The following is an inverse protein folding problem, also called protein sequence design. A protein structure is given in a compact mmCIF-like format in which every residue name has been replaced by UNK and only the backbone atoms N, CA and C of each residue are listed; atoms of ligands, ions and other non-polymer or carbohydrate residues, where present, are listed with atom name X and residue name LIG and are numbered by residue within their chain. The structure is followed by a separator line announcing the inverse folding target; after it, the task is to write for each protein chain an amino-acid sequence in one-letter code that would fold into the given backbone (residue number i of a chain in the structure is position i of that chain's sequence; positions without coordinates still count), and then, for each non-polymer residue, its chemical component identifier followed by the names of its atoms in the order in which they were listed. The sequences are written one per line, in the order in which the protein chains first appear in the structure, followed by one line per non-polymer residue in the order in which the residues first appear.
data_IF_259933057158
#
_entry.id   IF_259933057158
#
_cell.length_a   1.000
_cell.length_b   1.000
_cell.length_c   1.000
_cell.angle_alpha   90.00
_cell.angle_beta   90.00
_cell.angle_gamma   90.00
#
_symmetry.space_group_name_H-M   'P 1'
#
loop_
_entity.id
_entity.type
_entity.pdbx_description
1 polymer ?
#
# COMPACT_ATOMS: atom_id res chain seq x y z
N UNK A 1 -32.64 56.66 13.21
CA UNK A 1 -32.22 55.41 13.52
C UNK A 1 -32.39 54.36 12.83
N UNK A 2 -31.29 54.32 12.34
CA UNK A 2 -30.84 53.17 11.80
C UNK A 2 -29.86 51.75 12.06
N UNK A 3 -30.56 50.74 13.05
CA UNK A 3 -29.80 49.37 13.89
C UNK A 3 -29.44 48.80 12.53
N UNK A 4 -28.27 48.40 11.72
CA UNK A 4 -28.22 47.47 11.06
C UNK A 4 -26.90 46.53 11.80
N UNK A 5 -27.75 45.89 12.60
CA UNK A 5 -27.18 44.14 13.00
C UNK A 5 -26.55 43.80 11.78
N UNK A 6 -25.26 43.28 12.91
CA UNK A 6 -24.24 42.52 11.68
C UNK A 6 -24.44 41.12 12.71
N UNK A 7 -24.62 39.95 11.97
CA UNK A 7 -24.57 38.77 12.71
C UNK A 7 -23.35 38.35 12.98
N UNK A 8 -22.80 38.03 14.28
CA UNK A 8 -21.79 37.80 14.52
C UNK A 8 -21.73 36.18 14.21
N UNK A 9 -20.16 35.59 14.05
CA UNK A 9 -19.08 33.98 14.47
C UNK A 9 -19.23 34.08 12.84
N UNK A 10 -18.25 34.18 12.24
CA UNK A 10 -17.18 33.29 11.51
C UNK A 10 -17.13 32.41 13.03
N UNK A 11 -17.03 31.47 12.99
CA UNK A 11 -16.59 30.17 13.50
C UNK A 11 -15.55 29.91 13.13
N UNK A 12 -13.94 29.84 13.75
CA UNK A 12 -12.56 29.38 13.52
C UNK A 12 -13.21 27.95 12.79
N UNK A 13 -13.35 27.57 12.01
CA UNK A 13 -13.27 26.19 11.16
C UNK A 13 -12.11 25.59 12.04
N UNK A 14 -12.56 24.75 12.78
CA UNK A 14 -11.12 24.04 13.18
C UNK A 14 -11.52 22.38 12.34
N UNK A 15 -10.18 23.28 11.07
CA UNK A 15 -10.06 22.17 10.15
C UNK A 15 -9.00 21.42 11.23
N UNK A 16 -9.43 20.35 11.91
CA UNK A 16 -8.03 19.01 12.60
C UNK A 16 -7.51 19.03 11.40
N UNK A 17 -5.98 19.34 11.93
CA UNK A 17 -5.20 18.95 11.63
C UNK A 17 -5.19 17.52 11.60
N UNK A 18 -4.57 16.92 10.31
CA UNK A 18 -4.60 15.29 10.29
C UNK A 18 -4.23 14.85 11.27
N UNK A 19 -4.17 13.97 11.97
CA UNK A 19 -3.58 13.12 12.65
C UNK A 19 -2.65 12.62 12.53
N UNK A 20 -1.60 12.11 13.66
CA UNK A 20 -0.27 11.55 12.96
C UNK A 20 -0.40 10.20 11.88
N UNK A 21 -1.48 9.83 12.12
CA UNK A 21 -2.25 8.79 10.69
C UNK A 21 -2.24 9.39 9.46
N UNK A 22 -2.89 10.64 9.30
CA UNK A 22 -3.46 11.48 8.46
C UNK A 22 -1.69 12.40 7.69
N UNK A 23 -1.27 12.33 8.47
CA UNK A 23 0.29 13.57 7.97
C UNK A 23 1.20 12.47 7.60
N UNK A 24 0.64 10.96 8.09
CA UNK A 24 2.30 9.33 7.33
C UNK A 24 1.27 9.44 6.13
N UNK A 25 0.20 9.17 5.72
CA UNK A 25 -0.46 8.92 4.78
C UNK A 25 -0.75 10.09 4.11
N UNK A 26 -0.35 11.01 4.20
CA UNK A 26 -0.02 12.44 3.01
C UNK A 26 1.15 12.38 2.66
N UNK A 27 2.08 12.03 3.32
CA UNK A 27 3.81 11.65 3.21
C UNK A 27 3.54 10.82 2.20
N UNK A 28 2.98 9.41 2.40
CA UNK A 28 3.22 8.64 1.70
C UNK A 28 2.14 8.71 0.29
N UNK A 29 2.11 9.25 -0.32
CA UNK A 29 1.03 9.93 -1.41
C UNK A 29 1.72 9.43 -2.43
N UNK A 30 3.16 9.62 -2.72
CA UNK A 30 4.05 9.80 -3.71
C UNK A 30 4.00 7.90 -4.21
N UNK A 31 4.67 7.58 -2.83
CA UNK A 31 4.92 5.71 -3.50
C UNK A 31 4.03 5.34 -3.34
N UNK A 32 2.80 5.41 -2.36
CA UNK A 32 1.45 4.58 -2.93
C UNK A 32 0.62 4.99 -4.01
N UNK A 33 1.19 5.85 -5.05
CA UNK A 33 1.02 6.13 -6.40
C UNK A 33 2.04 4.94 -7.30
N UNK A 34 3.47 5.49 -6.87
CA UNK A 34 4.12 4.20 -7.30
C UNK A 34 3.73 2.90 -7.34
N UNK A 35 3.36 2.93 -6.26
CA UNK A 35 3.07 0.80 -5.75
C UNK A 35 2.06 0.74 -6.37
N UNK A 36 0.62 1.33 -6.19
CA UNK A 36 -0.63 1.46 -6.23
C UNK A 36 -1.26 0.85 -7.87
N UNK A 37 -0.73 1.86 -8.38
CA UNK A 37 -0.74 1.66 -10.00
C UNK A 37 -0.41 0.73 -10.88
N UNK A 38 0.97 0.27 -10.42
CA UNK A 38 1.54 -1.06 -11.26
C UNK A 38 1.16 -1.79 -10.92
N UNK A 39 1.31 -2.73 -9.35
CA UNK A 39 0.96 -3.69 -8.71
C UNK A 39 -0.69 -4.10 -9.03
N UNK A 40 -1.48 -2.75 -8.88
CA UNK A 40 -3.16 -2.84 -9.39
C UNK A 40 -3.18 -3.68 -10.91
N UNK A 41 -2.04 -2.47 -11.78
CA UNK A 41 -2.53 -3.08 -13.00
C UNK A 41 -1.47 -4.78 -13.28
N UNK A 42 -0.62 -4.96 -12.75
CA UNK A 42 -0.09 -6.28 -12.78
C UNK A 42 -1.25 -7.52 -12.14
N UNK A 43 -2.17 -7.77 -10.95
CA UNK A 43 -2.71 -8.61 -10.90
C UNK A 43 -4.11 -8.12 -11.87
N UNK A 44 -4.17 -7.22 -12.23
CA UNK A 44 -5.48 -7.22 -13.30
C UNK A 44 -5.22 -8.05 -14.46
N UNK A 45 -3.61 -7.98 -15.08
CA UNK A 45 -3.59 -8.51 -16.17
C UNK A 45 -3.04 -9.68 -16.48
N UNK A 46 -2.97 -10.67 -15.06
CA UNK A 46 -2.60 -11.81 -14.47
C UNK A 46 -3.95 -12.10 -13.92
N UNK A 47 -4.60 -13.55 -14.49
CA UNK A 47 -5.46 -13.88 -13.71
C UNK A 47 -5.55 -15.21 -13.17
N UNK A 48 -4.03 -16.07 -13.52
CA UNK A 48 -3.82 -16.79 -12.74
C UNK A 48 -2.25 -16.63 -12.02
N UNK A 49 -2.02 -17.36 -11.23
CA UNK A 49 -0.41 -17.61 -10.65
C UNK A 49 0.47 -18.34 -11.65
N UNK A 50 1.42 -17.42 -12.09
CA UNK A 50 2.24 -18.08 -13.22
C UNK A 50 3.84 -17.25 -12.65
N UNK A 51 5.06 -17.89 -13.75
CA UNK A 51 6.59 -17.45 -13.39
C UNK A 51 6.30 -16.23 -13.86
N UNK A 52 5.34 -15.52 -15.24
CA UNK A 52 5.54 -14.34 -15.13
C UNK A 52 5.00 -13.46 -14.47
N UNK A 53 3.79 -13.72 -14.05
CA UNK A 53 3.64 -12.75 -12.54
C UNK A 53 4.73 -12.51 -11.45
N UNK A 54 5.38 -14.10 -11.40
CA UNK A 54 6.65 -13.35 -10.67
C UNK A 54 7.27 -12.88 -10.45
N UNK A 55 8.13 -12.54 -12.23
CA UNK A 55 8.91 -12.11 -12.47
C UNK A 55 8.42 -10.62 -12.46
N UNK A 56 7.66 -10.54 -13.27
CA UNK A 56 7.26 -8.71 -13.06
C UNK A 56 6.61 -8.43 -11.51
N UNK A 57 6.68 -9.07 -10.66
CA UNK A 57 6.35 -8.81 -9.54
C UNK A 57 7.87 -8.41 -8.67
N UNK A 58 8.79 -9.28 -9.50
CA UNK A 58 10.12 -8.59 -8.70
C UNK A 58 10.66 -7.66 -9.10
N UNK A 59 10.85 -7.33 -10.26
CA UNK A 59 11.04 -6.24 -11.36
C UNK A 59 10.38 -4.90 -10.94
N UNK A 60 8.84 -4.88 -10.48
CA UNK A 60 8.11 -3.85 -9.63
C UNK A 60 8.71 -3.56 -8.17
N UNK A 61 8.95 -4.79 -7.48
CA UNK A 61 9.72 -4.49 -5.99
C UNK A 61 10.99 -4.24 -6.12
N UNK A 62 11.69 -4.34 -7.26
CA UNK A 62 13.18 -3.31 -7.45
C UNK A 62 13.14 -2.26 -7.55
N UNK A 63 12.46 -2.07 -8.23
CA UNK A 63 11.98 -0.93 -9.09
C UNK A 63 11.56 0.41 -7.99
N UNK A 64 10.58 -0.28 -7.00
CA UNK A 64 10.35 0.16 -6.05
C UNK A 64 11.07 1.09 -4.80
N UNK A 65 12.53 0.98 -4.82
CA UNK A 65 13.57 0.65 -3.61
C UNK A 65 13.42 -0.27 -2.61
N UNK A 66 12.68 -1.40 -2.87
CA UNK A 66 12.59 -2.62 -1.72
C UNK A 66 14.31 -3.02 -2.22
N UNK A 67 14.98 -2.90 -3.32
CA UNK A 67 16.24 -3.85 -3.21
C UNK A 67 16.64 -5.08 -3.66
N UNK A 68 17.30 -6.25 -4.37
CA UNK A 68 17.54 -7.23 -4.49
C UNK A 68 17.16 -8.59 -3.35
N UNK A 69 17.79 -7.83 -2.21
CA UNK A 69 17.87 -8.95 -1.40
C UNK A 69 16.79 -9.30 -0.27
N UNK A 70 15.88 -7.58 -0.11
CA UNK A 70 14.49 -7.91 0.13
C UNK A 70 13.52 -8.33 -0.44
N UNK A 71 13.49 -8.26 -1.77
CA UNK A 71 12.64 -8.86 -2.93
C UNK A 71 12.94 -10.16 -3.26
N UNK A 72 14.15 -10.90 -2.80
CA UNK A 72 14.14 -12.25 -2.79
C UNK A 72 13.51 -13.13 -1.54
N UNK A 73 13.52 -11.99 -0.28
CA UNK A 73 12.82 -12.57 1.02
C UNK A 73 11.66 -12.75 0.67
N UNK A 74 10.96 -11.32 0.42
CA UNK A 74 9.44 -11.50 0.24
C UNK A 74 8.77 -12.88 -0.71
N UNK A 75 9.11 -12.51 -2.15
CA UNK A 75 9.38 -13.76 -2.86
C UNK A 75 9.25 -15.00 -2.50
N UNK A 76 10.67 -15.28 -1.84
CA UNK A 76 10.17 -16.72 -1.18
C UNK A 76 9.51 -16.83 -0.36
N UNK A 77 9.29 -16.34 0.93
CA UNK A 77 7.95 -16.36 1.69
C UNK A 77 6.88 -15.62 0.94
N UNK A 78 6.20 -15.39 -0.18
CA UNK A 78 4.92 -15.23 -0.58
C UNK A 78 5.11 -16.90 -1.41
N UNK A 79 5.83 -17.34 -1.95
CA UNK A 79 5.90 -18.44 -2.39
C UNK A 79 5.46 -19.68 -1.30
N UNK A 80 5.88 -19.58 -0.71
CA UNK A 80 6.09 -20.82 0.84
C UNK A 80 4.68 -20.56 1.15
N UNK A 81 3.88 -19.25 1.36
CA UNK A 81 2.71 -19.36 1.44
C UNK A 81 1.24 -19.82 0.36
N UNK A 82 1.83 -19.09 -0.34
CA UNK A 82 1.05 -19.49 -1.74
C UNK A 82 1.17 -21.56 -1.63
N UNK A 83 1.79 -21.18 -1.40
CA UNK A 83 1.86 -23.29 -1.18
C UNK A 83 0.92 -23.79 -0.26
N UNK A 84 1.36 -23.13 1.04
CA UNK A 84 0.76 -23.24 2.00
C UNK A 84 -1.08 -22.98 2.70
N UNK A 85 -0.98 -22.12 1.75
CA UNK A 85 -2.66 -21.49 1.84
C UNK A 85 -3.74 -22.09 0.52
N UNK A 86 -2.52 -22.53 -0.52
CA UNK A 86 -3.23 -23.17 -1.99
C UNK A 86 -4.06 -22.03 -2.30
N UNK A 87 -3.01 -21.04 -2.60
CA UNK A 87 -3.81 -19.91 -3.40
C UNK A 87 -3.87 -19.81 -4.80
N UNK A 88 -4.66 -19.87 -5.57
CA UNK A 88 -4.45 -20.29 -7.04
C UNK A 88 -4.77 -19.32 -7.81
N UNK A 89 -5.46 -17.71 -7.73
CA UNK A 89 -5.78 -16.64 -8.21
C UNK A 89 -4.68 -15.77 -7.70
N UNK A 90 -5.01 -14.51 -8.66
CA UNK A 90 -4.17 -13.27 -7.98
C UNK A 90 -4.61 -12.05 -7.27
N UNK A 91 -5.59 -12.08 -7.29
CA UNK A 91 -6.25 -11.46 -5.75
C UNK A 91 -6.19 -11.99 -4.86
N UNK A 92 -6.33 -13.36 -4.45
CA UNK A 92 -5.65 -14.08 -3.13
C UNK A 92 -3.95 -13.50 -3.25
N UNK A 93 -3.30 -13.56 -3.69
CA UNK A 93 -1.70 -13.36 -4.05
C UNK A 93 -1.15 -12.07 -3.86
N UNK A 94 -2.21 -11.23 -3.74
CA UNK A 94 -2.01 -9.84 -3.76
C UNK A 94 -2.37 -9.56 -2.02
N UNK A 95 -3.44 -10.30 -1.59
CA UNK A 95 -3.79 -10.16 -0.13
C UNK A 95 -2.41 -11.15 0.53
N UNK A 96 -2.06 -11.90 -0.01
CA UNK A 96 -1.24 -12.63 0.59
C UNK A 96 0.19 -12.17 0.78
N UNK A 97 0.66 -10.75 0.08
CA UNK A 97 1.80 -10.11 -0.25
C UNK A 97 1.47 -9.12 0.42
N UNK A 98 0.59 -8.95 1.17
CA UNK A 98 0.52 -7.72 1.61
C UNK A 98 0.79 -8.22 3.36
N UNK A 99 0.20 -9.53 3.67
CA UNK A 99 0.53 -9.84 4.44
C UNK A 99 2.43 -9.66 5.42
N UNK A 100 2.61 -10.66 4.19
CA UNK A 100 4.15 -10.96 3.90
C UNK A 100 4.90 -9.43 4.20
N UNK A 101 4.45 -8.74 3.56
CA UNK A 101 5.27 -7.08 4.00
C UNK A 101 4.61 -6.78 5.40
N UNK A 102 3.52 -7.04 5.63
CA UNK A 102 3.37 -6.49 7.13
C UNK A 102 4.34 -7.39 7.94
N UNK A 103 4.16 -8.54 7.70
CA UNK A 103 5.52 -9.70 8.65
C UNK A 103 6.77 -9.12 8.75
N UNK A 104 7.30 -8.86 7.07
CA UNK A 104 8.47 -8.18 7.50
C UNK A 104 8.87 -7.50 8.15
N UNK A 105 7.50 -6.00 8.10
CA UNK A 105 7.95 -4.62 8.82
C UNK A 105 7.66 -4.97 10.78
N UNK A 106 6.67 -6.30 10.84
CA UNK A 106 6.51 -6.21 12.12
C UNK A 106 7.23 -6.23 13.23
N UNK A 107 8.81 -6.92 13.40
CA UNK A 107 9.72 -6.39 13.62
C UNK A 107 10.48 -5.18 14.21
N UNK A 108 10.24 -4.48 13.31
CA UNK A 108 10.86 -3.01 13.24
C UNK A 108 9.76 -2.10 14.28
N UNK A 109 8.30 -2.99 14.47
CA UNK A 109 7.39 -2.15 15.18
C UNK A 109 7.82 -2.17 17.11
N UNK A 110 8.60 -1.24 17.49
CA UNK A 110 9.03 -1.11 18.88
C UNK A 110 8.35 -0.13 19.23
#
# INVERSE_FOLDING_TARGET
MFFKSRPPSDTPSTAKSPGWLGRLKAGLTKTRAVLATPFTALFARHARIDAALYEELEELLITADCGVAATEHILTALKARVKQERIEDSAELRTALKTVLVEVLAPLEA
#
